data_IF_336706961656
#
_entry.id   IF_336706961656
#
_cell.length_a   1.000
_cell.length_b   1.000
_cell.length_c   1.000
_cell.angle_alpha   90.00
_cell.angle_beta   90.00
_cell.angle_gamma   90.00
#
_symmetry.space_group_name_H-M   'P 1'
#
loop_
_entity.id
_entity.type
_entity.pdbx_description
1 polymer ?
#
# COMPACT_ATOMS: atom_id res chain seq x y z
N UNK A 1 11.39 -9.02 -6.19
CA UNK A 1 11.94 -7.55 -5.66
C UNK A 1 11.50 -7.48 -4.07
N UNK A 2 12.29 -6.70 -3.58
CA UNK A 2 12.05 -6.55 -1.92
C UNK A 2 10.87 -5.69 -2.07
N UNK A 3 10.00 -5.56 -1.15
CA UNK A 3 8.60 -4.96 -1.16
C UNK A 3 9.26 -3.22 -0.34
N UNK A 4 8.72 -2.15 -0.91
CA UNK A 4 8.84 -1.35 -1.06
C UNK A 4 8.70 -0.51 0.60
N UNK A 5 9.79 0.34 1.25
CA UNK A 5 9.15 1.04 2.29
C UNK A 5 8.46 2.21 1.89
N UNK A 6 7.60 2.82 3.36
CA UNK A 6 6.68 3.59 3.36
C UNK A 6 7.33 4.59 2.45
N UNK A 7 8.71 5.16 2.63
CA UNK A 7 9.07 6.14 1.88
C UNK A 7 9.36 5.98 0.55
N UNK A 8 9.92 4.85 -0.16
CA UNK A 8 10.33 4.22 -0.99
C UNK A 8 8.61 4.17 -2.31
N UNK A 9 7.94 4.14 -1.48
CA UNK A 9 6.05 4.56 -2.28
C UNK A 9 6.28 5.92 -2.08
N UNK A 10 6.16 6.66 -1.55
CA UNK A 10 6.07 8.16 -1.64
C UNK A 10 6.82 8.64 -2.83
N UNK A 11 8.28 8.11 -2.66
CA UNK A 11 9.10 8.68 -3.18
C UNK A 11 8.96 8.28 -5.08
N UNK A 12 8.20 7.12 -4.83
CA UNK A 12 7.92 6.56 -6.28
C UNK A 12 7.00 7.66 -6.61
N UNK A 13 5.66 8.00 -6.25
CA UNK A 13 4.71 8.72 -6.80
C UNK A 13 4.94 9.81 -7.15
N UNK A 14 5.91 10.53 -6.35
CA UNK A 14 6.55 12.12 -6.62
C UNK A 14 7.40 11.44 -8.32
N UNK A 15 8.03 10.51 -8.21
CA UNK A 15 8.38 10.82 -10.18
C UNK A 15 7.77 10.13 -10.60
N UNK A 16 6.41 9.47 -10.47
CA UNK A 16 5.75 9.54 -11.79
C UNK A 16 4.94 11.10 -12.54
N UNK A 17 5.20 10.95 -13.51
CA UNK A 17 4.96 12.24 -14.79
C UNK A 17 3.02 12.19 -14.49
N UNK A 18 2.54 12.84 -13.73
CA UNK A 18 1.07 12.61 -13.57
C UNK A 18 0.50 14.12 -14.17
N UNK A 19 -0.36 14.11 -15.05
CA UNK A 19 -1.02 15.56 -14.87
C UNK A 19 -2.34 15.20 -14.18
N UNK A 20 -2.40 16.04 -13.28
CA UNK A 20 -3.30 16.43 -12.20
C UNK A 20 -3.70 17.22 -12.06
N UNK A 21 -4.91 17.06 -11.51
CA UNK A 21 -5.84 18.88 -11.52
C UNK A 21 -6.76 18.27 -9.78
N UNK A 22 -6.35 19.01 -9.14
CA UNK A 22 -7.54 19.76 -8.07
C UNK A 22 -8.30 20.94 -8.20
N UNK A 23 -9.76 20.29 -7.82
CA UNK A 23 -10.34 21.45 -7.95
C UNK A 23 -10.27 22.67 -9.23
N UNK A 24 -10.33 21.66 -10.04
CA UNK A 24 -9.97 22.25 -11.49
C UNK A 24 -8.67 23.04 -12.10
N UNK A 25 -7.53 23.42 -10.91
CA UNK A 25 -6.50 23.52 -11.10
C UNK A 25 -5.42 22.39 -10.99
N UNK A 26 -4.50 22.45 -12.10
CA UNK A 26 -3.28 21.56 -12.24
C UNK A 26 -2.13 22.16 -11.32
N UNK A 27 -2.00 20.51 -10.90
CA UNK A 27 -0.82 20.83 -9.92
C UNK A 27 0.26 19.96 -9.91
N UNK A 28 1.54 20.37 -9.99
CA UNK A 28 2.67 19.96 -10.05
C UNK A 28 3.13 18.82 -9.23
N UNK A 29 2.44 18.49 -7.87
CA UNK A 29 3.45 18.29 -6.79
C UNK A 29 1.80 17.51 -6.29
N UNK A 30 0.97 16.42 -6.86
CA UNK A 30 -0.06 16.43 -6.32
C UNK A 30 0.19 15.47 -5.10
N UNK A 31 1.54 14.87 -5.10
CA UNK A 31 1.96 14.37 -3.35
C UNK A 31 1.84 14.95 -2.70
N UNK A 32 2.32 15.99 -2.23
CA UNK A 32 2.06 17.47 -1.54
C UNK A 32 1.26 17.77 -1.16
N UNK A 33 0.08 17.55 -1.76
CA UNK A 33 -1.23 18.56 -1.80
C UNK A 33 -1.57 18.01 -0.77
N UNK A 34 -2.04 18.78 0.31
CA UNK A 34 -3.15 18.87 1.04
C UNK A 34 -4.85 17.93 1.57
N UNK A 35 -5.17 17.79 -0.29
CA UNK A 35 -6.21 17.51 0.55
C UNK A 35 -5.87 15.48 -0.73
N UNK A 36 -4.94 15.79 -1.22
CA UNK A 36 -4.11 14.02 -1.22
C UNK A 36 -3.37 13.42 -0.04
N UNK A 37 -2.80 14.40 0.65
CA UNK A 37 -1.99 13.47 1.56
C UNK A 37 -2.88 12.52 2.84
N UNK A 38 -3.71 12.37 3.29
CA UNK A 38 -5.04 11.94 4.09
C UNK A 38 -4.89 10.30 3.20
N UNK A 39 -5.07 10.12 2.11
CA UNK A 39 -5.38 9.35 1.13
C UNK A 39 -4.31 8.62 0.86
N UNK A 40 -3.39 9.44 0.65
CA UNK A 40 -1.21 8.80 0.46
C UNK A 40 -1.16 8.52 1.42
N UNK A 41 -1.30 8.50 2.91
CA UNK A 41 -0.69 8.01 4.03
C UNK A 41 -1.56 6.88 4.16
N UNK A 42 -2.55 6.64 4.46
CA UNK A 42 -3.61 5.62 4.27
C UNK A 42 -2.98 4.19 3.34
N UNK A 43 -2.73 4.55 2.57
CA UNK A 43 -1.52 3.72 1.21
C UNK A 43 -0.49 3.50 2.06
N UNK A 44 0.17 4.39 2.39
CA UNK A 44 1.55 4.35 3.27
C UNK A 44 1.51 3.43 4.06
N UNK A 45 0.39 3.11 4.94
CA UNK A 45 0.78 2.61 6.14
C UNK A 45 0.53 0.90 5.72
N UNK A 46 -0.20 0.47 4.67
CA UNK A 46 0.28 -1.31 3.90
C UNK A 46 1.47 -1.01 4.23
N UNK A 47 2.72 -0.30 3.26
CA UNK A 47 4.03 -0.53 3.25
C UNK A 47 4.32 -0.68 4.66
N UNK A 48 4.17 0.10 6.05
CA UNK A 48 4.94 0.64 6.79
C UNK A 48 4.64 -0.30 8.09
N UNK A 49 2.93 -0.82 7.79
CA UNK A 49 3.19 -2.61 8.36
C UNK A 49 3.93 -3.58 7.77
N UNK A 50 3.67 -4.17 6.55
CA UNK A 50 4.37 -4.59 6.46
C UNK A 50 6.41 -4.84 6.58
N UNK A 51 6.73 -3.75 7.04
CA UNK A 51 8.21 -4.00 7.35
C UNK A 51 7.93 -4.23 9.00
N UNK A 52 7.05 -4.34 9.58
CA UNK A 52 7.20 -4.42 11.37
C UNK A 52 6.89 -6.08 11.31
N UNK A 53 8.02 -6.70 12.02
CA UNK A 53 7.99 -7.93 12.32
C UNK A 53 6.80 -8.62 13.02
N UNK A 54 6.26 -8.15 13.90
CA UNK A 54 4.85 -7.90 14.60
C UNK A 54 3.71 -7.88 13.73
N UNK A 55 4.15 -7.59 12.39
CA UNK A 55 2.30 -7.61 11.56
C UNK A 55 2.73 -8.50 10.10
N UNK A 56 4.04 -8.81 10.14
CA UNK A 56 4.41 -9.55 8.61
C UNK A 56 3.37 -10.92 8.32
N UNK A 57 3.14 -11.78 9.20
CA UNK A 57 1.85 -12.49 9.28
C UNK A 57 0.77 -12.37 8.40
N UNK A 58 0.13 -11.23 8.97
CA UNK A 58 -0.49 -10.66 8.74
C UNK A 58 -1.07 -9.56 7.02
N UNK A 59 0.11 -8.93 7.31
CA UNK A 59 0.53 -7.99 6.38
C UNK A 59 0.99 -8.50 5.11
N UNK A 60 1.48 -9.56 5.12
CA UNK A 60 2.24 -10.07 4.27
C UNK A 60 1.84 -11.93 3.58
N UNK A 61 1.73 -11.87 2.29
CA UNK A 61 1.36 -13.36 1.99
C UNK A 61 2.50 -13.93 0.82
N UNK A 62 2.52 -15.22 0.75
CA UNK A 62 3.27 -15.78 -0.66
C UNK A 62 2.01 -16.03 -1.74
N UNK A 63 2.53 -15.09 -2.95
CA UNK A 63 1.83 -15.30 -4.11
C UNK A 63 1.87 -16.75 -4.18
N UNK A 64 0.49 -16.98 -5.02
CA UNK A 64 0.20 -18.67 -5.82
C UNK A 64 0.83 -18.02 -6.87
N UNK A 65 1.22 -16.98 -7.65
CA UNK A 65 1.38 -16.73 -9.32
C UNK A 65 2.77 -16.91 -9.54
N UNK A 66 3.73 -16.73 -8.36
CA UNK A 66 5.19 -15.84 -8.53
C UNK A 66 5.69 -16.47 -7.63
N UNK A 67 5.63 -17.11 -6.57
CA UNK A 67 6.00 -17.70 -5.21
C UNK A 67 6.62 -16.28 -4.37
N UNK A 68 6.61 -15.38 -4.77
CA UNK A 68 6.82 -14.27 -3.71
C UNK A 68 6.49 -13.63 -2.66
N UNK A 69 7.06 -13.57 -1.92
CA UNK A 69 6.57 -12.44 -0.79
C UNK A 69 5.91 -11.25 -1.30
N UNK A 70 4.43 -11.16 -0.90
CA UNK A 70 3.98 -9.77 -1.40
C UNK A 70 2.98 -9.11 -0.46
N UNK A 71 2.58 -8.13 -0.49
CA UNK A 71 1.61 -7.35 0.42
C UNK A 71 0.57 -8.22 0.57
N UNK A 72 -0.41 -8.74 1.01
CA UNK A 72 -1.88 -9.13 1.70
C UNK A 72 -2.76 -8.41 0.98
N UNK A 73 -2.63 -6.88 0.47
CA UNK A 73 -3.85 -6.58 -0.08
C UNK A 73 -3.47 -6.86 -1.55
N UNK A 74 -2.57 -7.43 -1.99
CA UNK A 74 -2.37 -7.85 -3.57
C UNK A 74 -2.20 -8.97 -3.70
N UNK A 75 -2.91 -10.17 -2.52
CA UNK A 75 -2.54 -11.18 -2.65
C UNK A 75 -4.03 -11.65 -3.40
N UNK A 76 -3.92 -12.61 -4.04
CA UNK A 76 -5.18 -13.74 -4.50
C UNK A 76 -5.52 -14.35 -3.26
N UNK A 77 -6.49 -14.47 -2.86
CA UNK A 77 -7.40 -15.49 -1.70
C UNK A 77 -7.00 -16.73 -2.34
N UNK A 78 -6.49 -17.54 -1.78
CA UNK A 78 -6.66 -19.43 -2.11
C UNK A 78 -7.41 -20.55 -1.20
N UNK A 79 -8.14 -19.90 0.00
CA UNK A 79 -8.82 -20.13 0.95
C UNK A 79 -9.51 -19.19 1.66
N UNK A 80 -10.76 -19.88 2.84
CA UNK A 80 -11.19 -19.18 3.70
C UNK A 80 -10.31 -18.58 4.73
N UNK A 81 -8.85 -18.38 5.39
CA UNK A 81 -8.11 -18.12 6.09
C UNK A 81 -7.29 -16.76 6.17
N UNK A 82 -7.42 -17.00 4.02
CA UNK A 82 -6.81 -15.89 3.45
C UNK A 82 -8.02 -14.97 3.28
N UNK A 83 -9.10 -15.13 3.31
CA UNK A 83 -10.30 -13.95 3.26
C UNK A 83 -10.55 -13.77 4.71
N UNK A 84 -10.00 -14.23 5.85
CA UNK A 84 -9.99 -13.85 7.26
C UNK A 84 -9.13 -12.75 7.72
N UNK A 85 -7.93 -13.40 7.61
CA UNK A 85 -6.38 -12.36 7.69
C UNK A 85 -6.31 -11.19 6.70
N UNK A 86 -7.83 -11.36 5.66
CA UNK A 86 -7.39 -9.90 4.63
C UNK A 86 -8.61 -8.78 5.98
N UNK A 87 -9.71 -9.40 6.09
CA UNK A 87 -10.34 -8.68 6.90
C UNK A 87 -9.70 -8.20 8.09
N UNK A 88 -9.02 -9.20 9.09
CA UNK A 88 -8.08 -8.37 10.01
C UNK A 88 -7.18 -7.63 10.11
N UNK A 89 -6.64 -7.73 8.73
CA UNK A 89 -5.41 -6.18 7.96
C UNK A 89 -5.95 -5.09 8.29
N UNK A 90 -7.47 -5.47 7.12
CA UNK A 90 -8.55 -4.02 6.98
C UNK A 90 -8.62 -3.35 8.36
N UNK A 91 -8.80 -4.18 9.68
CA UNK A 91 -9.19 -3.85 10.35
C UNK A 91 -8.31 -3.23 11.87
N UNK A 92 -7.23 -3.65 11.15
CA UNK A 92 -5.52 -2.90 11.24
C UNK A 92 -5.47 -1.73 11.24
N UNK A 93 -5.93 -1.49 9.51
CA UNK A 93 -5.28 -0.09 9.07
C UNK A 93 -6.43 0.98 9.29
N UNK A 94 -7.41 0.52 9.65
CA UNK A 94 -8.89 1.64 10.14
C UNK A 94 -9.69 1.53 8.67
#
# INVERSE_FOLDING_TARGET
MPLMTRDEYIESLRRMKKRAYIMGQEVESPVDHPLVRPSLNACAMTYELAERPEYADLMLATSNLTGQTVNRFTHLHQNAADLVAKVKMQRLLG
#
